data_IF_036970148668
#
_entry.id   IF_036970148668
#
_cell.length_a   1.000
_cell.length_b   1.000
_cell.length_c   1.000
_cell.angle_alpha   90.00
_cell.angle_beta   90.00
_cell.angle_gamma   90.00
#
_symmetry.space_group_name_H-M   'P 1'
#
loop_
_entity.id
_entity.type
_entity.pdbx_description
1 polymer ?
#
# COMPACT_ATOMS: atom_id res chain seq x y z
N UNK A 1 29.20 1.70 -71.74
CA UNK A 1 28.01 1.36 -70.88
C UNK A 1 28.34 0.97 -69.81
N UNK A 2 27.38 1.11 -68.82
CA UNK A 2 28.01 0.98 -67.54
C UNK A 2 27.33 -0.61 -66.97
N UNK A 3 27.73 -1.35 -66.61
CA UNK A 3 27.07 -2.21 -65.25
C UNK A 3 28.68 -3.07 -63.92
N UNK A 4 28.29 -2.35 -62.77
CA UNK A 4 27.72 -2.35 -61.63
C UNK A 4 28.36 -3.59 -60.82
N UNK A 5 28.72 -2.77 -59.91
CA UNK A 5 29.74 -3.29 -58.47
C UNK A 5 27.98 -3.52 -57.22
N UNK A 6 28.06 -4.67 -57.47
CA UNK A 6 27.04 -5.14 -56.29
C UNK A 6 27.40 -4.68 -54.67
N UNK A 7 26.88 -3.55 -53.82
CA UNK A 7 26.91 -3.44 -52.54
C UNK A 7 26.09 -4.72 -51.68
N UNK A 8 26.31 -5.11 -51.03
CA UNK A 8 25.66 -6.34 -50.07
C UNK A 8 25.99 -5.33 -49.33
N UNK A 9 24.83 -4.65 -48.50
CA UNK A 9 23.90 -4.04 -46.90
C UNK A 9 23.62 -4.93 -46.40
N UNK A 10 24.54 -5.47 -45.33
CA UNK A 10 24.58 -6.10 -43.94
C UNK A 10 23.45 -5.52 -43.76
N UNK A 11 22.11 -5.74 -43.05
CA UNK A 11 20.70 -4.58 -42.03
C UNK A 11 21.21 -5.80 -41.10
N UNK A 12 21.86 -5.01 -40.03
CA UNK A 12 21.93 -5.78 -39.09
C UNK A 12 20.30 -5.03 -38.10
N UNK A 13 19.81 -6.21 -37.78
CA UNK A 13 18.50 -6.20 -37.10
C UNK A 13 18.55 -6.04 -35.55
N UNK A 14 18.68 -4.68 -34.96
CA UNK A 14 18.14 -4.88 -33.65
C UNK A 14 17.35 -5.33 -33.02
N UNK A 15 17.24 -6.73 -32.05
CA UNK A 15 16.05 -7.40 -31.60
C UNK A 15 16.00 -6.57 -30.08
N UNK A 16 14.95 -5.60 -30.41
CA UNK A 16 14.63 -5.43 -28.76
C UNK A 16 13.90 -6.30 -27.81
N UNK A 17 14.67 -6.50 -27.33
CA UNK A 17 14.43 -7.42 -25.77
C UNK A 17 13.01 -7.13 -25.25
N UNK A 18 11.52 -7.02 -25.66
CA UNK A 18 10.38 -7.28 -24.59
C UNK A 18 10.69 -7.83 -23.90
N UNK A 19 11.48 -7.40 -22.32
CA UNK A 19 10.71 -7.98 -21.27
C UNK A 19 9.60 -8.28 -21.08
N UNK A 20 9.17 -9.84 -20.45
CA UNK A 20 7.71 -10.20 -19.89
C UNK A 20 7.61 -9.01 -19.04
N UNK A 21 6.60 -8.66 -18.77
CA UNK A 21 5.92 -7.65 -17.24
C UNK A 21 6.16 -8.35 -16.39
N UNK A 22 5.89 -9.57 -16.60
CA UNK A 22 5.72 -10.92 -15.29
C UNK A 22 7.03 -10.80 -14.28
N UNK A 23 8.21 -10.31 -15.06
CA UNK A 23 9.08 -10.30 -14.54
C UNK A 23 9.56 -9.25 -13.43
N UNK A 24 9.26 -8.25 -13.77
CA UNK A 24 8.96 -6.82 -13.13
C UNK A 24 8.04 -6.91 -11.47
N UNK A 25 6.93 -7.51 -11.71
CA UNK A 25 5.51 -7.92 -10.43
C UNK A 25 6.59 -8.87 -9.31
N UNK A 26 7.31 -9.96 -9.96
CA UNK A 26 7.74 -10.82 -8.75
C UNK A 26 9.05 -10.51 -7.68
N UNK A 27 9.52 -9.37 -8.21
CA UNK A 27 10.64 -8.55 -7.34
C UNK A 27 9.92 -7.17 -6.39
N UNK A 28 8.51 -7.14 -6.75
CA UNK A 28 8.09 -6.33 -6.04
C UNK A 28 7.75 -6.30 -4.14
N UNK A 29 8.17 -5.42 -3.49
CA UNK A 29 7.87 -5.92 -1.63
C UNK A 29 7.41 -4.92 -1.32
N UNK A 30 6.32 -3.81 -2.20
CA UNK A 30 5.11 -3.01 -1.63
C UNK A 30 4.63 -2.64 -2.55
N UNK A 31 3.27 -2.33 -2.23
CA UNK A 31 1.78 -1.95 -2.78
C UNK A 31 0.99 -1.11 -1.99
N UNK A 32 -0.24 -0.75 -2.43
CA UNK A 32 -1.35 -0.32 -2.01
C UNK A 32 -2.23 -1.22 -2.31
N UNK A 33 -2.88 -1.84 -1.60
CA UNK A 33 -4.57 -3.01 -2.40
C UNK A 33 -4.86 -2.30 -3.42
N UNK A 34 -5.36 -3.52 -4.52
CA UNK A 34 -6.45 -2.31 -5.26
C UNK A 34 -7.56 -2.36 -4.78
N UNK A 35 -8.00 -3.54 -3.97
CA UNK A 35 -9.19 -4.00 -3.73
C UNK A 35 -9.11 -4.09 -2.16
N UNK A 36 -10.12 -3.48 -1.58
CA UNK A 36 -10.16 -4.16 0.32
C UNK A 36 -11.18 -5.34 0.06
N UNK A 37 -11.34 -5.79 1.42
CA UNK A 37 -12.51 -7.01 1.39
C UNK A 37 -13.87 -7.29 0.95
N UNK A 38 -14.36 -6.13 1.04
CA UNK A 38 -15.89 -5.40 0.41
C UNK A 38 -16.38 -5.47 1.76
N UNK A 39 -16.19 -5.30 2.88
CA UNK A 39 -16.55 -5.00 4.08
C UNK A 39 -16.35 -3.94 4.99
N UNK A 40 -15.49 -2.77 4.19
CA UNK A 40 -15.12 -2.17 5.27
C UNK A 40 -13.98 -2.26 5.95
N UNK A 41 -13.57 -1.61 6.92
CA UNK A 41 -12.52 -1.70 7.78
C UNK A 41 -12.95 -3.38 8.76
N UNK A 42 -13.70 -4.18 8.80
CA UNK A 42 -13.32 -5.95 9.01
C UNK A 42 -12.55 -6.31 8.33
N UNK A 43 -11.00 -6.83 8.66
CA UNK A 43 -10.73 -7.19 7.64
C UNK A 43 -10.36 -8.82 8.06
N UNK A 44 -11.00 -9.50 9.12
CA UNK A 44 -10.99 -10.67 9.79
C UNK A 44 -9.19 -10.46 10.89
N UNK A 45 -9.40 -8.86 11.12
CA UNK A 45 -7.93 -9.02 12.22
C UNK A 45 -7.16 -8.53 11.46
N UNK A 46 -5.96 -8.75 11.60
CA UNK A 46 -4.33 -8.72 11.48
C UNK A 46 -4.37 -9.65 10.60
N UNK A 47 -4.34 -11.18 10.95
CA UNK A 47 -4.30 -12.10 10.06
C UNK A 47 -4.93 -12.47 8.73
N UNK A 48 -6.53 -11.53 8.62
CA UNK A 48 -7.07 -11.43 7.49
C UNK A 48 -6.55 -10.55 6.58
N UNK A 49 -6.02 -9.37 7.20
CA UNK A 49 -5.40 -8.27 6.20
C UNK A 49 -4.34 -8.58 5.50
N UNK A 50 -3.05 -9.59 6.33
CA UNK A 50 -2.12 -10.32 6.10
C UNK A 50 -2.10 -11.69 4.94
N UNK A 51 -3.39 -12.31 4.55
CA UNK A 51 -4.10 -13.01 3.87
C UNK A 51 -4.23 -11.95 2.33
N UNK A 52 -4.93 -10.92 2.51
CA UNK A 52 -5.48 -10.24 1.43
C UNK A 52 -4.07 -10.09 0.46
N UNK A 53 -2.84 -9.25 1.43
CA UNK A 53 -1.69 -8.85 0.96
C UNK A 53 -0.87 -10.10 0.13
N UNK A 54 -1.24 -10.96 0.69
CA UNK A 54 -0.47 -12.39 0.30
C UNK A 54 -0.90 -12.54 -0.96
N UNK A 55 -2.96 -13.07 -1.04
CA UNK A 55 -3.35 -13.19 -2.17
C UNK A 55 -3.76 -12.77 -3.69
N UNK A 56 -3.17 -11.00 -3.39
CA UNK A 56 -3.25 -9.94 -4.05
C UNK A 56 -1.99 -10.16 -4.67
N UNK A 57 -0.51 -10.24 -3.85
CA UNK A 57 0.96 -10.82 -4.74
C UNK A 57 1.07 -11.39 -5.09
N UNK A 58 0.34 -12.97 -4.73
CA UNK A 58 0.36 -14.05 -5.55
C UNK A 58 -0.11 -13.83 -6.83
N UNK A 59 -1.51 -13.35 -7.26
CA UNK A 59 -1.74 -13.01 -8.20
C UNK A 59 -0.59 -12.51 -9.37
N UNK A 60 0.44 -11.82 -8.69
CA UNK A 60 1.45 -11.09 -9.27
C UNK A 60 2.67 -11.84 -9.58
N UNK A 61 2.77 -13.20 -8.93
CA UNK A 61 4.16 -13.79 -8.84
C UNK A 61 4.74 -13.02 -7.88
N UNK A 62 4.19 -12.36 -7.06
CA UNK A 62 5.63 -12.09 -5.81
C UNK A 62 4.77 -12.65 -4.13
N UNK A 63 4.44 -14.23 -4.47
CA UNK A 63 3.13 -15.27 -3.76
C UNK A 63 4.58 -15.73 -2.66
N UNK A 64 5.83 -15.93 -3.39
CA UNK A 64 6.85 -16.76 -2.22
C UNK A 64 7.31 -15.68 -1.04
N UNK A 65 6.89 -14.53 -1.20
CA UNK A 65 7.35 -13.68 -0.52
C UNK A 65 5.94 -13.81 1.23
N UNK A 66 6.73 -13.33 2.32
CA UNK A 66 5.92 -13.30 3.78
C UNK A 66 5.33 -11.80 3.32
N UNK A 67 3.92 -11.55 3.39
CA UNK A 67 3.60 -10.42 2.88
C UNK A 67 2.54 -9.83 4.48
N UNK A 68 2.93 -8.49 4.97
CA UNK A 68 2.08 -7.95 5.73
C UNK A 68 1.27 -6.79 5.72
N UNK A 69 0.08 -6.33 6.08
CA UNK A 69 -0.11 -5.64 6.36
C UNK A 69 0.06 -4.08 6.89
N UNK A 70 0.49 -3.52 6.56
CA UNK A 70 0.73 -2.25 7.32
C UNK A 70 -0.18 -1.62 8.38
N UNK A 71 -0.67 -2.45 9.36
CA UNK A 71 -1.99 -2.15 10.36
C UNK A 71 -1.08 -2.08 11.89
N UNK A 72 -1.56 -1.33 12.56
CA UNK A 72 -1.39 -1.32 14.32
C UNK A 72 -3.10 -1.95 14.56
N UNK A 73 -2.92 -2.68 16.14
CA UNK A 73 -3.90 -2.71 16.48
C UNK A 73 -3.31 -1.96 18.21
N UNK A 74 -4.53 -1.74 18.60
CA UNK A 74 -4.88 -1.39 20.20
C UNK A 74 -4.50 -2.33 21.03
N UNK A 75 -4.09 -2.22 22.08
CA UNK A 75 -4.10 -3.12 23.27
C UNK A 75 -5.51 -3.39 23.93
N UNK A 76 -6.09 -4.73 23.49
CA UNK A 76 -7.34 -5.40 23.79
C UNK A 76 -7.44 -6.77 24.95
N UNK A 77 -8.53 -6.79 25.43
CA UNK A 77 -8.77 -8.61 26.11
C UNK A 77 -7.17 -9.06 26.09
N UNK A 78 -6.09 -8.13 27.15
CA UNK A 78 -5.43 -8.38 27.85
C UNK A 78 -3.84 -8.38 26.68
N UNK A 79 -4.19 -8.71 24.81
CA UNK A 79 -3.27 -8.34 24.47
C UNK A 79 -2.56 -7.16 24.58
N UNK A 80 -1.17 -6.93 24.26
CA UNK A 80 -0.36 -5.79 23.70
C UNK A 80 -0.82 -5.40 22.76
N UNK A 81 -0.77 -4.29 22.21
CA UNK A 81 -1.01 -3.41 21.04
C UNK A 81 0.13 -3.88 20.05
N UNK A 82 -0.29 -3.87 18.93
CA UNK A 82 1.05 -4.07 17.63
C UNK A 82 1.08 -2.85 16.94
N UNK A 83 2.26 -2.53 16.98
CA UNK A 83 2.89 -1.52 15.93
C UNK A 83 2.97 -2.05 14.51
N UNK A 84 2.57 -1.57 13.54
CA UNK A 84 2.87 -1.39 12.08
C UNK A 84 3.65 -1.80 11.61
N UNK A 85 5.06 -0.19 12.25
CA UNK A 85 6.39 -0.50 11.96
C UNK A 85 7.21 -1.57 12.00
N UNK A 86 6.69 -2.63 13.50
CA UNK A 86 7.38 -3.71 13.86
C UNK A 86 7.16 -5.28 13.03
N UNK A 87 5.80 -5.16 12.18
CA UNK A 87 5.31 -5.93 11.58
C UNK A 87 6.12 -6.21 10.29
N UNK A 88 6.44 -5.32 9.29
CA UNK A 88 6.71 -5.23 7.79
C UNK A 88 8.04 -5.52 7.68
N UNK A 89 8.69 -5.76 8.11
CA UNK A 89 10.44 -6.49 7.86
C UNK A 89 11.33 -5.72 8.33
N UNK A 90 12.73 -5.29 7.52
CA UNK A 90 13.74 -4.25 7.82
C UNK A 90 13.77 -3.38 6.51
N UNK A 91 12.82 -4.10 5.31
CA UNK A 91 13.37 -3.68 3.84
C UNK A 91 14.68 -4.12 3.42
N UNK A 92 15.03 -3.66 2.32
CA UNK A 92 13.96 -1.81 1.23
C UNK A 92 13.00 -2.48 0.44
N UNK A 93 12.06 -1.97 0.48
CA UNK A 93 10.89 -2.28 -0.38
C UNK A 93 10.69 -1.17 -1.33
N UNK A 94 10.14 -2.08 -2.63
CA UNK A 94 10.25 -1.57 -4.12
C UNK A 94 9.05 -1.78 -4.55
N UNK A 95 8.10 -1.04 -5.33
CA UNK A 95 7.01 -0.84 -5.59
C UNK A 95 7.22 -1.82 -6.79
N UNK A 96 5.32 -1.42 -7.81
CA UNK A 96 5.60 -2.70 -8.39
C UNK A 96 6.62 -2.49 -9.77
N UNK A 97 7.18 -1.17 -9.94
CA UNK A 97 7.82 -0.50 -10.99
C UNK A 97 9.25 -0.80 -11.00
N UNK A 98 9.75 -1.71 -9.49
CA UNK A 98 11.06 -1.58 -9.02
C UNK A 98 11.66 -0.29 -8.91
N UNK A 99 10.54 0.91 -8.01
CA UNK A 99 10.71 1.94 -7.71
C UNK A 99 11.19 2.03 -6.25
N UNK A 100 12.25 2.29 -5.50
CA UNK A 100 12.76 2.23 -4.29
C UNK A 100 11.56 3.50 -3.62
N UNK A 101 11.06 2.67 -2.42
CA UNK A 101 9.97 3.34 -1.68
C UNK A 101 11.02 3.70 -0.19
N UNK A 102 11.63 2.91 0.23
CA UNK A 102 12.47 3.27 1.53
C UNK A 102 13.63 2.22 1.87
N UNK A 103 14.38 2.32 1.89
CA UNK A 103 15.94 1.58 2.48
C UNK A 103 15.47 0.79 3.70
N UNK A 104 15.07 1.36 4.55
CA UNK A 104 14.51 0.79 5.72
C UNK A 104 13.03 1.07 6.67
N UNK A 105 12.89 1.05 7.96
CA UNK A 105 11.63 1.26 8.61
C UNK A 105 12.65 3.07 9.10
N UNK A 106 13.08 3.45 9.11
CA UNK A 106 13.99 4.44 9.70
C UNK A 106 13.60 5.44 8.55
N UNK A 107 13.78 5.07 7.57
CA UNK A 107 13.73 5.96 6.08
C UNK A 107 12.03 5.77 6.34
N UNK A 108 11.60 4.95 6.01
CA UNK A 108 10.44 4.77 5.25
C UNK A 108 9.24 5.94 6.29
N UNK A 109 9.61 6.05 8.11
CA UNK A 109 9.03 7.10 8.74
C UNK A 109 9.23 8.33 8.71
N UNK A 110 10.36 9.05 7.75
CA UNK A 110 10.65 9.92 7.47
C UNK A 110 10.39 10.46 6.16
N UNK A 111 10.75 12.00 6.15
CA UNK A 111 10.86 13.09 5.04
C UNK A 111 11.13 12.34 3.46
N UNK A 112 12.18 11.30 4.17
CA UNK A 112 13.37 10.74 2.94
C UNK A 112 12.40 10.16 2.26
N UNK A 113 11.34 9.12 2.75
CA UNK A 113 10.41 7.90 2.19
C UNK A 113 9.96 8.47 0.72
N UNK A 114 10.01 7.72 -0.42
CA UNK A 114 9.75 8.03 -1.76
C UNK A 114 8.04 7.50 -1.75
N UNK A 115 7.11 8.46 -1.09
CA UNK A 115 6.00 8.01 -0.82
C UNK A 115 5.07 8.96 -1.11
N UNK A 116 4.44 9.16 -2.50
CA UNK A 116 3.76 10.09 -3.50
C UNK A 116 2.49 9.11 -3.73
N UNK A 117 2.01 10.01 -4.61
CA UNK A 117 0.64 9.84 -6.09
C UNK A 117 1.49 8.47 -6.78
N UNK A 118 2.36 9.21 -7.58
CA UNK A 118 3.25 8.40 -8.27
C UNK A 118 3.49 7.07 -7.95
N UNK A 119 4.23 7.28 -7.01
CA UNK A 119 5.05 5.89 -6.59
C UNK A 119 4.27 5.06 -5.49
N UNK A 120 3.45 5.11 -5.17
CA UNK A 120 2.61 4.15 -4.23
C UNK A 120 1.68 3.68 -5.18
N UNK A 121 1.84 2.68 -5.96
CA UNK A 121 1.16 1.76 -6.70
C UNK A 121 0.43 0.67 -6.21
N UNK A 122 -0.44 0.00 -7.20
CA UNK A 122 -1.32 -1.25 -6.75
C UNK A 122 -0.53 -2.58 -7.11
N UNK A 123 -0.51 -3.68 -6.49
CA UNK A 123 -0.10 -5.14 -6.95
C UNK A 123 -0.31 -5.09 -8.47
N UNK A 124 -0.74 -4.66 -9.63
CA UNK A 124 -0.90 -4.53 -10.57
C UNK A 124 -0.11 -3.72 -11.35
N UNK A 125 0.19 -2.92 -10.60
CA UNK A 125 1.20 -1.14 -11.38
C UNK A 125 0.16 -0.27 -11.49
N UNK A 126 -1.07 -0.07 -11.16
CA UNK A 126 -1.97 0.86 -11.45
C UNK A 126 -1.84 1.97 -9.91
N UNK A 127 -2.06 3.20 -10.44
CA UNK A 127 -2.49 4.26 -9.62
C UNK A 127 -3.82 4.56 -9.24
N UNK A 128 -3.52 5.27 -7.72
CA UNK A 128 -5.19 4.57 -7.09
C UNK A 128 -5.34 6.39 -7.17
N UNK A 129 -7.19 6.05 -7.10
CA UNK A 129 -7.33 7.72 -6.91
C UNK A 129 -7.32 8.35 -6.35
N UNK A 130 -6.69 9.57 -5.95
CA UNK A 130 -6.19 10.54 -4.97
C UNK A 130 -7.49 11.73 -4.79
N UNK A 131 -7.18 12.50 -4.11
CA UNK A 131 -8.19 13.94 -3.61
C UNK A 131 -7.81 14.48 -5.28
N UNK A 132 -9.00 15.27 -5.78
CA UNK A 132 -9.33 15.53 -7.22
C UNK A 132 -9.54 14.64 -8.33
N UNK A 133 -10.09 13.21 -7.85
CA UNK A 133 -10.05 12.28 -8.82
C UNK A 133 -11.27 11.69 -8.40
N UNK A 134 -12.31 11.04 -9.22
CA UNK A 134 -13.88 10.79 -9.40
C UNK A 134 -14.08 9.65 -9.47
N UNK A 135 -13.94 8.10 -8.40
CA UNK A 135 -14.34 8.44 -7.05
C UNK A 135 -13.07 8.73 -6.29
N UNK A 136 -13.44 9.64 -5.24
CA UNK A 136 -12.06 10.25 -4.13
C UNK A 136 -11.76 8.91 -3.45
N UNK A 137 -10.66 7.79 -3.20
CA UNK A 137 -10.11 6.75 -2.45
C UNK A 137 -8.91 6.99 -1.95
N UNK A 138 -8.44 8.65 -1.38
CA UNK A 138 -7.06 8.78 -1.34
C UNK A 138 -6.57 8.29 0.02
N UNK A 139 -7.74 8.44 1.39
CA UNK A 139 -7.55 7.44 2.79
C UNK A 139 -7.16 6.58 2.76
N UNK A 140 -6.04 5.94 3.25
CA UNK A 140 -5.56 4.86 3.53
C UNK A 140 -5.92 4.05 5.14
N UNK A 141 -6.06 2.92 5.80
CA UNK A 141 -6.30 2.30 6.82
C UNK A 141 -4.90 1.97 7.22
N UNK A 142 -4.42 2.52 8.29
CA UNK A 142 -3.35 2.26 9.39
C UNK A 142 -3.26 1.81 10.22
N UNK A 143 -4.72 2.75 11.60
CA UNK A 143 -4.42 2.75 12.74
C UNK A 143 -3.11 3.06 13.36
N UNK A 144 -2.46 3.85 13.07
CA UNK A 144 -1.09 4.57 13.43
C UNK A 144 -0.77 5.65 13.34
N UNK A 145 -0.09 5.81 14.23
CA UNK A 145 0.87 7.25 14.50
C UNK A 145 1.44 7.51 13.43
N UNK A 146 2.06 8.66 13.39
CA UNK A 146 3.48 9.56 12.74
C UNK A 146 4.68 8.19 12.50
N UNK A 147 5.34 7.69 13.59
CA UNK A 147 6.20 7.19 13.55
C UNK A 147 5.85 5.38 13.25
N UNK A 148 4.68 4.82 13.45
CA UNK A 148 4.02 3.96 12.50
C UNK A 148 3.91 2.65 13.81
N UNK A 149 3.63 3.63 15.32
CA UNK A 149 2.93 2.72 16.14
C UNK A 149 1.72 3.15 16.28
N UNK A 150 1.23 2.02 17.31
CA UNK A 150 -0.06 2.01 17.28
C UNK A 150 -0.81 3.52 17.96
N UNK A 151 -1.96 4.38 16.95
CA UNK A 151 -2.48 5.13 17.48
C UNK A 151 -3.71 4.43 18.74
N UNK A 152 -3.55 5.17 19.52
CA UNK A 152 -4.67 5.33 20.95
C UNK A 152 -5.18 6.62 20.94
N UNK A 153 -6.77 6.77 21.53
CA UNK A 153 -7.21 8.06 21.88
C UNK A 153 -8.57 8.09 22.22
N UNK A 154 -9.55 8.48 23.27
CA UNK A 154 -10.46 8.52 23.78
C UNK A 154 -11.70 7.72 22.99
N UNK A 155 -12.29 6.77 23.18
CA UNK A 155 -13.15 5.81 22.77
C UNK A 155 -12.64 5.37 21.44
N UNK A 156 -11.08 5.67 21.08
CA UNK A 156 -11.25 4.95 19.41
C UNK A 156 -10.70 3.30 20.19
N UNK A 157 -11.31 2.81 19.02
CA UNK A 157 -11.24 0.90 19.37
C UNK A 157 -10.64 0.36 17.49
N UNK A 158 -9.61 1.40 17.23
CA UNK A 158 -9.38 1.05 15.35
C UNK A 158 -10.30 -0.56 15.14
N UNK A 159 -11.76 0.10 14.64
CA UNK A 159 -12.54 -0.45 13.98
C UNK A 159 -12.19 -2.05 14.87
N UNK A 160 -12.71 -2.06 16.26
CA UNK A 160 -12.58 -3.48 17.15
C UNK A 160 -11.26 -4.24 16.49
N UNK A 161 -10.03 -3.21 16.32
CA UNK A 161 -8.42 -4.38 15.87
C UNK A 161 -8.97 -4.67 14.49
N UNK A 162 -9.84 -4.09 13.48
CA UNK A 162 -9.91 -4.47 11.91
C UNK A 162 -11.27 -6.08 12.20
N UNK A 163 -11.82 -5.99 13.09
CA UNK A 163 -13.11 -7.13 13.07
C UNK A 163 -14.26 -6.61 13.04
N UNK A 164 -14.45 -5.33 12.93
CA UNK A 164 -15.88 -4.03 12.69
C UNK A 164 -16.02 -3.48 11.41
N UNK A 165 -17.42 -3.68 10.79
CA UNK A 165 -17.74 -3.01 10.18
C UNK A 165 -18.71 -1.70 10.71
N UNK A 166 -18.91 -1.68 11.86
CA UNK A 166 -19.91 -0.67 12.67
C UNK A 166 -19.57 0.68 12.33
N UNK A 167 -20.90 1.45 11.78
CA UNK A 167 -20.55 2.87 12.11
C UNK A 167 -20.19 3.70 13.00
N UNK A 168 -20.22 3.22 14.14
CA UNK A 168 -19.49 3.94 15.49
C UNK A 168 -18.37 3.51 15.33
N UNK A 169 -17.34 4.15 15.91
CA UNK A 169 -15.88 4.01 15.76
C UNK A 169 -15.24 4.78 14.50
N UNK A 170 -13.86 3.89 14.16
CA UNK A 170 -13.33 4.73 13.12
C UNK A 170 -11.91 3.63 13.46
N UNK A 171 -10.96 4.15 12.10
CA UNK A 171 -9.54 3.84 12.04
C UNK A 171 -8.73 5.27 11.87
N UNK A 172 -8.08 5.27 12.10
CA UNK A 172 -6.76 5.88 12.06
C UNK A 172 -6.49 6.14 10.48
N UNK A 173 -6.33 6.76 9.70
CA UNK A 173 -6.06 7.00 8.05
C UNK A 173 -4.88 7.55 7.82
N UNK A 174 -4.52 7.59 6.81
CA UNK A 174 -3.21 8.17 6.04
C UNK A 174 -3.51 8.40 4.55
N UNK A 175 -2.71 9.07 3.73
CA UNK A 175 -2.85 10.15 2.58
C UNK A 175 -1.98 9.62 1.40
N UNK A 176 -2.36 8.76 0.61
CA UNK A 176 -1.29 8.01 0.12
C UNK A 176 -0.96 8.86 -1.07
N UNK A 177 -1.18 10.25 -1.32
CA UNK A 177 -1.48 11.51 -2.07
C UNK A 177 -0.66 12.35 -1.32
N UNK A 178 -0.42 12.46 -0.67
CA UNK A 178 0.35 13.40 0.40
C UNK A 178 -0.12 14.38 0.59
N UNK A 179 -1.77 14.56 0.32
CA UNK A 179 -2.32 15.91 0.14
C UNK A 179 -4.00 15.82 1.09
N UNK A 180 -4.65 16.56 1.79
CA UNK A 180 -5.81 16.29 2.25
C UNK A 180 -6.03 16.97 3.57
N UNK A 181 -6.81 17.22 4.52
CA UNK A 181 -7.57 17.66 5.48
C UNK A 181 -7.13 17.10 6.76
N UNK A 182 -7.25 16.93 7.88
CA UNK A 182 -6.82 16.55 9.01
C UNK A 182 -6.02 16.80 10.04
N UNK A 183 -5.45 15.88 10.97
CA UNK A 183 -4.39 16.87 12.14
C UNK A 183 -2.70 16.79 11.39
N UNK A 184 -2.77 15.49 10.81
CA UNK A 184 -1.42 15.58 9.70
C UNK A 184 -1.84 15.81 8.37
N UNK A 185 -2.06 17.00 7.63
CA UNK A 185 -2.24 17.05 6.03
C UNK A 185 -1.93 15.79 5.21
N UNK A 186 -0.66 16.04 5.63
CA UNK A 186 0.14 15.32 4.15
C UNK A 186 0.45 14.16 4.75
N UNK A 187 0.14 13.61 5.92
CA UNK A 187 1.01 12.38 6.31
C UNK A 187 0.20 11.02 5.16
N UNK A 188 1.03 10.22 4.74
CA UNK A 188 0.50 8.92 4.54
C UNK A 188 -0.03 7.96 4.87
N UNK A 189 0.54 7.62 6.44
CA UNK A 189 -0.14 6.96 7.61
C UNK A 189 -0.58 7.40 9.05
N UNK A 190 -1.32 8.75 8.85
CA UNK A 190 -1.90 9.73 10.37
C UNK A 190 -2.01 10.44 10.01
N UNK A 191 -3.07 10.91 9.00
CA UNK A 191 -3.54 12.09 8.85
C UNK A 191 -4.73 12.46 9.69
N UNK A 192 -5.92 11.53 9.68
CA UNK A 192 -7.18 11.98 10.86
C UNK A 192 -7.45 10.36 11.04
N UNK A 193 -8.78 10.48 11.77
CA UNK A 193 -9.36 8.94 12.19
C UNK A 193 -10.98 9.19 10.63
N UNK A 194 -11.16 8.26 10.26
CA UNK A 194 -12.72 7.64 9.81
C UNK A 194 -13.27 8.24 10.20
N UNK A 195 -14.52 8.41 9.02
CA UNK A 195 -16.20 8.36 9.94
C UNK A 195 -16.36 7.58 10.59
N UNK A 196 -16.08 6.43 10.12
CA UNK A 196 -16.69 5.01 10.64
C UNK A 196 -15.68 3.93 10.03
N UNK A 197 -16.20 2.55 10.32
CA UNK A 197 -15.46 1.36 9.71
C UNK A 197 -15.77 0.73 8.68
N UNK A 198 -18.10 0.81 8.73
CA UNK A 198 -18.06 0.60 7.68
C UNK A 198 -17.77 0.86 6.06
N UNK A 199 -18.04 0.02 5.09
CA UNK A 199 -17.74 0.71 2.94
C UNK A 199 -18.11 1.95 2.88
N UNK A 200 -19.25 2.24 3.43
CA UNK A 200 -20.32 3.49 2.84
C UNK A 200 -19.47 4.87 4.02
N UNK A 201 -19.12 4.54 5.04
CA UNK A 201 -18.35 5.56 6.19
C UNK A 201 -17.12 5.78 5.41
N UNK A 202 -16.32 4.56 5.08
CA UNK A 202 -14.88 4.99 4.62
C UNK A 202 -15.01 5.54 3.25
N UNK A 203 -15.86 5.15 2.30
CA UNK A 203 -16.22 5.86 1.21
C UNK A 203 -16.58 7.59 1.54
N UNK A 204 -17.20 8.13 2.30
CA UNK A 204 -17.63 8.96 2.75
C UNK A 204 -16.21 9.94 3.21
N UNK A 205 -15.48 9.30 4.32
CA UNK A 205 -14.02 10.03 4.92
C UNK A 205 -13.84 10.40 3.49
N UNK A 206 -13.42 9.37 2.48
CA UNK A 206 -12.39 10.05 1.37
C UNK A 206 -11.65 8.84 0.92
N UNK A 207 -11.60 7.56 1.59
CA UNK A 207 -11.30 5.89 1.39
C UNK A 207 -11.91 4.82 0.81
N UNK A 208 -11.09 3.81 0.64
CA UNK A 208 -12.34 2.61 0.01
C UNK A 208 -11.93 1.41 0.57
N UNK A 209 -11.26 1.77 1.66
CA UNK A 209 -10.93 -0.12 2.78
C UNK A 209 -9.36 0.03 1.65
N UNK A 210 -8.92 0.35 1.68
CA UNK A 210 -7.48 0.25 0.89
C UNK A 210 -6.42 0.08 1.59
N UNK A 211 -5.53 -0.43 2.21
CA UNK A 211 -4.33 -0.54 3.30
C UNK A 211 -2.88 -0.87 2.58
N UNK A 212 -1.73 -0.71 2.86
CA UNK A 212 -1.17 -1.37 2.38
C UNK A 212 0.11 -2.71 3.02
N UNK A 213 0.56 -3.01 1.87
CA UNK A 213 1.18 -4.62 1.78
C UNK A 213 2.65 -4.15 1.88
N UNK A 214 3.23 -4.71 3.09
CA UNK A 214 5.00 -4.95 2.68
C UNK A 214 5.13 -6.09 2.90
N UNK A 215 6.29 -6.50 2.08
CA UNK A 215 7.25 -8.00 2.43
C UNK A 215 7.99 -7.87 3.13
N UNK A 216 7.99 -8.87 4.21
CA UNK A 216 9.11 -8.52 5.31
C UNK A 216 10.60 -8.63 5.29
N UNK A 217 10.57 -8.83 3.86
CA UNK A 217 12.13 -9.47 3.27
C UNK A 217 12.79 -10.51 3.60
N UNK A 218 13.39 -11.70 3.30
CA UNK A 218 13.98 -12.78 3.01
C UNK A 218 15.21 -12.84 4.20
#
# INVERSE_FOLDING_TARGET
MKKLATLVTATVAALALIQPAQAQSADMTFFITSAGPGDGANLGGLEGADMQCRDLAYAQGAGDQTWRAYLSTIAADGSAAVHARDRIGSGPWHNYDGVLIAENVDQLHSDAANLTKETILTEMGDPVNGRGDDPNMHDILTGSNLDGTAFTGESYTNCDNWTSNASEGGAQVGHHDRQGGGQNPTSWNSAHTSRGCGQEDLQGTGGNGFFYCFAMGG
#
